data_IF_169715297672
#
_entry.id   IF_169715297672
#
_cell.length_a   1.000
_cell.length_b   1.000
_cell.length_c   1.000
_cell.angle_alpha   90.00
_cell.angle_beta   90.00
_cell.angle_gamma   90.00
#
_symmetry.space_group_name_H-M   'P 1'
#
loop_
_entity.id
_entity.type
_entity.pdbx_description
1 polymer ?
#
# COMPACT_ATOMS: atom_id res chain seq x y z
N UNK A 1 13.68 -10.90 -0.45
CA UNK A 1 13.01 -10.00 -1.95
C UNK A 1 11.53 -10.38 -2.31
N UNK A 2 11.57 -11.48 -2.79
CA UNK A 2 10.20 -11.96 -3.09
C UNK A 2 8.78 -11.21 -2.12
N UNK A 3 9.38 -11.60 -0.91
CA UNK A 3 7.77 -11.25 0.55
C UNK A 3 7.24 -9.13 0.08
N UNK A 4 8.20 -8.69 -0.34
CA UNK A 4 7.58 -7.56 -0.61
C UNK A 4 7.40 -7.03 -2.24
N UNK A 5 7.08 -7.84 -3.43
CA UNK A 5 6.47 -7.53 -4.14
C UNK A 5 5.44 -8.62 -4.46
N UNK A 6 5.12 -9.19 -3.73
CA UNK A 6 3.72 -10.07 -3.63
C UNK A 6 2.27 -8.89 -3.54
N UNK A 7 2.18 -8.25 -2.93
CA UNK A 7 1.72 -7.35 -2.59
C UNK A 7 1.32 -6.22 -4.25
N UNK A 8 2.22 -6.00 -4.54
CA UNK A 8 2.27 -5.49 -5.94
C UNK A 8 1.48 -6.57 -6.99
N UNK A 9 1.35 -7.20 -7.31
CA UNK A 9 -0.08 -8.88 -7.73
C UNK A 9 -1.42 -7.91 -7.70
N UNK A 10 -1.16 -7.60 -6.15
CA UNK A 10 -2.65 -7.68 -5.68
C UNK A 10 -3.17 -6.07 -6.15
N UNK A 11 -2.35 -5.05 -5.90
CA UNK A 11 -1.84 -3.58 -6.20
C UNK A 11 -3.07 -3.53 -7.72
N UNK A 12 -2.35 -4.81 -8.72
CA UNK A 12 -2.27 -4.72 -10.07
C UNK A 12 -3.90 -5.31 -10.32
N UNK A 13 -4.33 -6.47 -9.28
CA UNK A 13 -5.39 -6.20 -9.46
C UNK A 13 -6.64 -5.73 -8.90
N UNK A 14 -6.15 -4.40 -7.94
CA UNK A 14 -7.20 -3.64 -8.03
C UNK A 14 -7.27 -2.60 -8.78
N UNK A 15 -6.18 -2.50 -9.40
CA UNK A 15 -6.41 -1.50 -10.82
C UNK A 15 -7.23 -2.05 -12.05
N UNK A 16 -6.87 -3.49 -12.19
CA UNK A 16 -7.75 -4.36 -13.17
C UNK A 16 -9.52 -4.29 -12.68
N UNK A 17 -9.66 -3.98 -11.47
CA UNK A 17 -11.05 -4.40 -11.22
C UNK A 17 -11.89 -3.15 -11.51
N UNK A 18 -11.58 -1.95 -11.24
CA UNK A 18 -11.70 -0.79 -11.66
C UNK A 18 -11.88 -0.99 -12.93
N UNK A 19 -11.13 -1.38 -14.26
CA UNK A 19 -11.24 -1.26 -15.28
C UNK A 19 -12.42 -2.02 -15.91
N UNK A 20 -12.49 -3.14 -15.11
CA UNK A 20 -13.39 -4.19 -15.19
C UNK A 20 -14.98 -3.65 -15.10
N UNK A 21 -15.17 -2.79 -13.94
CA UNK A 21 -16.22 -2.14 -12.98
C UNK A 21 -16.81 -1.03 -14.20
N UNK A 22 -16.01 -0.51 -15.17
CA UNK A 22 -16.55 0.49 -16.14
C UNK A 22 -17.64 -0.27 -16.99
N UNK A 23 -17.50 -1.73 -17.63
CA UNK A 23 -18.18 -2.17 -18.41
C UNK A 23 -19.34 -3.36 -17.51
N UNK A 24 -18.72 -3.74 -16.22
CA UNK A 24 -19.21 -4.41 -15.40
C UNK A 24 -19.11 -4.74 -14.19
N UNK A 25 -20.21 -3.55 -13.36
CA UNK A 25 -19.75 -3.15 -12.58
C UNK A 25 -19.86 -4.21 -11.01
N UNK A 26 -20.83 -5.06 -11.22
CA UNK A 26 -20.63 -6.23 -10.38
C UNK A 26 -19.51 -6.71 -10.08
N UNK A 27 -19.44 -7.20 -10.95
CA UNK A 27 -18.08 -8.09 -11.46
C UNK A 27 -16.45 -7.09 -11.26
N UNK A 28 -16.48 -5.85 -11.30
CA UNK A 28 -15.81 -5.25 -10.83
C UNK A 28 -15.36 -4.81 -9.20
N UNK A 29 -16.49 -4.67 -8.69
CA UNK A 29 -16.91 -4.74 -7.25
C UNK A 29 -16.66 -6.23 -6.49
N UNK A 30 -16.58 -7.20 -7.16
CA UNK A 30 -15.99 -8.80 -6.51
C UNK A 30 -15.01 -8.83 -6.82
N UNK A 31 -13.99 -8.75 -7.69
CA UNK A 31 -12.27 -8.60 -7.68
C UNK A 31 -12.07 -7.26 -7.11
N UNK A 32 -12.59 -6.63 -6.68
CA UNK A 32 -12.00 -4.80 -5.99
C UNK A 32 -12.02 -5.74 -4.59
N UNK A 33 -13.18 -6.43 -3.37
CA UNK A 33 -13.16 -6.90 -2.70
C UNK A 33 -11.93 -8.36 -2.11
N UNK A 34 -12.13 -8.96 -3.29
CA UNK A 34 -10.90 -10.19 -3.32
C UNK A 34 -9.34 -10.12 -3.12
N UNK A 35 -9.12 -8.88 -4.10
CA UNK A 35 -7.77 -8.36 -4.09
C UNK A 35 -7.49 -7.53 -3.01
N UNK A 36 -8.60 -6.24 -1.90
CA UNK A 36 -8.54 -5.76 -0.76
C UNK A 36 -8.14 -7.08 0.06
N UNK A 37 -8.68 -8.51 -0.07
CA UNK A 37 -8.44 -9.34 1.39
C UNK A 37 -7.25 -9.83 0.79
N UNK A 38 -6.85 -10.26 -0.92
CA UNK A 38 -6.15 -11.25 -0.66
C UNK A 38 -4.16 -9.84 0.10
N UNK A 39 -4.59 -8.37 -0.62
CA UNK A 39 -3.54 -7.63 -0.43
C UNK A 39 -3.21 -7.14 1.45
N UNK A 40 -4.60 -7.21 1.82
CA UNK A 40 -4.84 -7.36 3.88
C UNK A 40 -4.25 -8.92 4.20
N UNK A 41 -4.41 -10.27 3.56
CA UNK A 41 -3.92 -11.25 3.96
C UNK A 41 -1.93 -11.19 4.23
N UNK A 42 -1.67 -10.61 2.65
CA UNK A 42 0.03 -10.74 2.41
C UNK A 42 0.55 -9.33 3.30
N UNK A 43 -0.41 -8.24 3.62
CA UNK A 43 0.13 -7.01 4.50
C UNK A 43 0.77 -7.68 5.80
N UNK A 44 -0.57 -8.40 6.26
CA UNK A 44 -0.32 -9.23 7.41
C UNK A 44 0.96 -10.03 7.75
N UNK A 45 1.05 -11.14 6.72
CA UNK A 45 2.07 -12.09 6.56
C UNK A 45 3.59 -11.35 6.11
N UNK A 46 3.43 -9.91 5.98
CA UNK A 46 4.54 -9.39 5.31
C UNK A 46 5.14 -8.56 6.94
N UNK A 47 4.23 -7.98 7.80
CA UNK A 47 4.05 -7.45 9.75
C UNK A 47 4.41 -8.52 10.44
N UNK A 48 3.72 -9.76 10.16
CA UNK A 48 4.21 -10.55 11.00
C UNK A 48 5.44 -11.59 11.27
N UNK A 49 6.02 -11.82 9.62
CA UNK A 49 7.45 -12.17 9.52
C UNK A 49 8.73 -10.98 9.81
N UNK A 50 8.10 -10.09 9.90
CA UNK A 50 9.14 -8.53 10.13
C UNK A 50 9.18 -8.03 11.43
N UNK A 51 8.05 -8.28 12.31
CA UNK A 51 7.54 -7.73 13.69
C UNK A 51 8.49 -9.23 14.39
N UNK A 52 9.14 -10.30 13.85
CA UNK A 52 9.63 -11.68 14.52
C UNK A 52 10.89 -11.47 14.78
N UNK A 53 11.72 -10.79 13.35
CA UNK A 53 13.21 -10.73 13.43
C UNK A 53 13.18 -9.11 13.00
N UNK A 54 12.75 -8.34 14.26
CA UNK A 54 12.84 -6.97 14.01
C UNK A 54 14.10 -6.21 14.41
N UNK A 55 14.83 -5.69 13.42
CA UNK A 55 16.50 -5.16 13.40
C UNK A 55 16.01 -3.93 12.80
N UNK A 56 16.34 -2.93 13.25
CA UNK A 56 16.23 -1.40 12.47
C UNK A 56 17.10 -1.66 11.17
N UNK A 57 18.27 -1.92 11.48
CA UNK A 57 19.43 -1.88 10.50
C UNK A 57 18.79 -2.81 9.13
N UNK A 58 18.02 -3.73 9.41
CA UNK A 58 17.36 -4.34 7.79
C UNK A 58 15.81 -3.59 7.19
N UNK A 59 15.77 -2.44 8.08
CA UNK A 59 14.67 -1.44 7.13
C UNK A 59 15.13 -0.62 6.45
N UNK A 60 14.27 -1.26 4.66
CA UNK A 60 14.80 -0.47 3.66
C UNK A 60 13.69 -0.03 2.70
N UNK A 61 13.47 1.26 2.47
CA UNK A 61 12.59 2.17 1.81
C UNK A 61 11.82 1.11 1.26
N UNK A 62 12.01 -0.11 0.60
CA UNK A 62 11.21 -0.84 -0.17
C UNK A 62 9.66 -1.29 0.77
N UNK A 63 9.64 -1.10 2.16
CA UNK A 63 9.01 -1.39 2.93
C UNK A 63 7.94 -0.86 3.35
N UNK A 64 8.00 0.52 2.42
CA UNK A 64 6.59 1.54 2.25
C UNK A 64 5.75 1.17 1.57
N UNK A 65 5.62 -0.17 0.82
CA UNK A 65 5.09 -0.48 -0.39
C UNK A 65 3.93 -1.70 -0.40
N UNK A 66 4.35 -2.41 1.04
CA UNK A 66 2.95 -3.28 1.25
C UNK A 66 2.01 -2.08 2.08
N UNK A 67 2.26 -1.53 2.92
CA UNK A 67 1.53 -0.21 4.06
C UNK A 67 0.60 0.45 2.82
N UNK A 68 1.16 1.36 1.80
CA UNK A 68 0.78 2.16 1.25
C UNK A 68 0.25 1.62 0.10
N UNK A 69 0.55 0.58 0.02
CA UNK A 69 0.11 -0.14 -1.78
C UNK A 69 -0.82 -0.36 -1.57
N UNK A 70 -2.26 -0.42 -0.24
CA UNK A 70 -3.36 -0.64 0.33
C UNK A 70 -4.04 0.29 -0.01
N UNK A 71 -3.56 1.90 -0.18
CA UNK A 71 -3.96 3.16 -0.64
C UNK A 71 -4.53 3.07 -2.07
N UNK A 72 -4.32 2.19 -2.75
CA UNK A 72 -4.31 1.72 -3.88
C UNK A 72 -6.03 1.31 -4.33
N UNK A 73 -6.32 0.18 -2.88
CA UNK A 73 -7.70 0.55 -2.85
C UNK A 73 -8.76 1.68 -2.67
N UNK A 74 -8.41 2.57 -2.26
CA UNK A 74 -8.96 3.57 -2.50
C UNK A 74 -9.27 4.66 -3.61
N UNK A 75 -8.24 4.41 -4.31
CA UNK A 75 -8.21 5.02 -5.61
C UNK A 75 -8.86 4.37 -6.77
N UNK A 76 -9.12 3.03 -6.28
CA UNK A 76 -9.81 1.61 -7.75
C UNK A 76 -11.34 1.70 -7.53
N UNK A 77 -11.56 2.43 -6.13
CA UNK A 77 -13.02 2.25 -5.64
C UNK A 77 -14.02 2.59 -6.83
N UNK A 78 -15.08 1.41 -7.05
CA UNK A 78 -15.80 1.33 -8.21
C UNK A 78 -16.92 2.10 -7.72
N UNK A 79 -16.76 2.88 -7.34
CA UNK A 79 -18.41 3.96 -6.66
C UNK A 79 -19.74 3.51 -6.57
N UNK A 80 -20.57 3.83 -7.45
CA UNK A 80 -21.99 3.70 -6.63
C UNK A 80 -22.14 2.23 -6.42
N UNK A 81 -21.55 1.12 -7.08
CA UNK A 81 -21.92 -0.53 -6.97
C UNK A 81 -21.34 -0.94 -5.66
N UNK A 82 -20.77 -0.75 -5.11
CA UNK A 82 -19.84 -0.61 -3.83
C UNK A 82 -20.58 -0.16 -2.63
N UNK A 83 -22.06 0.81 -2.81
CA UNK A 83 -22.74 1.40 -2.11
C UNK A 83 -22.09 2.27 -0.71
N UNK A 84 -22.78 2.62 0.38
CA UNK A 84 -22.15 3.40 1.31
C UNK A 84 -20.90 2.16 2.37
N UNK A 85 -21.46 1.19 2.48
CA UNK A 85 -20.33 0.12 2.86
C UNK A 85 -19.12 0.03 2.31
N UNK A 86 -18.94 0.15 1.25
CA UNK A 86 -17.44 -0.16 0.15
C UNK A 86 -16.50 1.58 0.56
N UNK A 87 -17.73 2.41 0.49
CA UNK A 87 -17.28 3.82 1.08
C UNK A 87 -16.43 3.87 1.85
N UNK A 88 -17.41 3.05 3.29
CA UNK A 88 -16.21 3.28 4.17
C UNK A 88 -15.63 2.31 4.18
N UNK A 89 -15.02 0.99 4.30
CA UNK A 89 -14.13 0.35 3.74
C UNK A 89 -12.61 1.64 2.79
N UNK A 90 -13.39 1.98 1.69
CA UNK A 90 -11.96 2.58 1.00
C UNK A 90 -11.36 3.86 1.78
N UNK A 91 -12.26 4.59 2.59
CA UNK A 91 -12.13 5.19 3.40
C UNK A 91 -10.92 4.86 4.73
N UNK A 92 -11.61 3.90 5.44
CA UNK A 92 -10.83 3.25 6.64
C UNK A 92 -9.43 3.50 6.09
N UNK A 93 -9.31 2.53 4.74
CA UNK A 93 -8.19 1.89 4.05
C UNK A 93 -7.27 3.32 3.64
N UNK A 94 -7.61 4.22 3.25
CA UNK A 94 -7.24 5.34 3.26
C UNK A 94 -6.37 6.12 4.27
N UNK A 95 -7.47 6.30 5.43
CA UNK A 95 -6.80 6.65 6.45
C UNK A 95 -5.63 5.45 7.26
N UNK A 96 -6.21 4.48 7.31
CA UNK A 96 -4.89 3.41 7.96
C UNK A 96 -3.47 3.40 6.86
N UNK A 97 -3.70 3.60 5.46
CA UNK A 97 -2.61 3.61 4.84
C UNK A 97 -1.77 5.25 5.24
N UNK A 98 -2.90 6.43 5.59
CA UNK A 98 -2.02 7.73 5.79
C UNK A 98 -1.31 7.70 7.16
N UNK A 99 -2.15 6.73 8.03
CA UNK A 99 -1.16 6.89 9.54
C UNK A 99 -0.50 5.98 9.28
N UNK A 100 0.10 5.04 8.85
CA UNK A 100 0.73 3.63 8.44
C UNK A 100 2.01 4.89 8.03
N UNK A 101 1.87 5.67 6.60
CA UNK A 101 2.73 6.88 6.16
C UNK A 101 4.01 7.64 6.99
N UNK A 102 2.69 8.14 7.98
CA UNK A 102 3.42 9.64 8.96
C UNK A 102 3.83 8.53 10.04
N UNK A 103 3.74 7.40 10.35
CA UNK A 103 4.47 6.54 11.43
C UNK A 103 5.93 6.00 11.07
N UNK A 104 5.80 5.62 9.66
CA UNK A 104 7.18 5.20 8.54
C UNK A 104 8.00 6.18 8.30
N UNK A 105 7.50 7.04 8.04
CA UNK A 105 8.13 8.48 7.78
C UNK A 105 9.22 9.24 8.11
N UNK A 106 9.06 9.50 9.56
CA UNK A 106 10.14 9.98 10.51
C UNK A 106 10.82 9.16 10.67
N UNK A 107 10.43 7.59 10.85
CA UNK A 107 11.30 6.38 11.32
C UNK A 107 12.37 5.76 10.15
N UNK A 108 12.34 6.17 8.57
CA UNK A 108 12.87 6.04 7.88
C UNK A 108 14.01 6.95 7.39
N UNK A 109 13.20 8.38 7.76
CA UNK A 109 14.41 9.49 7.78
C UNK A 109 15.22 9.52 8.63
N UNK A 110 15.16 9.19 10.06
CA UNK A 110 15.81 8.76 10.81
C UNK A 110 17.13 8.15 10.42
N UNK A 111 16.55 6.90 9.91
CA UNK A 111 17.60 5.84 9.36
C UNK A 111 18.99 6.20 8.17
N UNK A 112 17.95 6.99 7.74
CA UNK A 112 18.67 7.81 6.04
C UNK A 112 19.62 8.64 6.68
N UNK A 113 19.11 9.25 7.78
CA UNK A 113 20.11 10.73 8.13
C UNK A 113 21.16 10.57 9.12
N UNK A 114 20.78 9.56 10.14
CA UNK A 114 21.96 8.92 11.40
C UNK A 114 22.55 7.75 10.96
N UNK A 115 22.18 6.71 10.42
CA UNK A 115 22.58 5.55 10.04
C UNK A 115 23.32 5.62 9.19
N UNK A 116 24.49 4.52 9.22
CA UNK A 116 25.14 4.23 7.72
C UNK A 116 24.68 4.55 6.26
N UNK A 117 25.67 5.33 5.91
CA UNK A 117 24.92 5.83 4.43
C UNK A 117 24.56 4.63 3.38
N UNK A 118 23.28 4.96 3.27
CA UNK A 118 22.00 4.08 2.55
C UNK A 118 22.92 3.29 1.33
N UNK A 119 24.01 2.55 0.84
CA UNK A 119 24.33 1.77 -0.22
C UNK A 119 23.96 2.18 -1.83
N UNK A 120 24.41 2.47 -2.73
CA UNK A 120 24.39 3.92 -3.76
C UNK A 120 23.22 2.86 -4.35
N UNK A 121 22.84 1.53 -4.41
CA UNK A 121 21.98 0.76 -5.14
C UNK A 121 20.38 1.35 -4.53
N UNK A 122 19.96 1.95 -3.30
CA UNK A 122 18.75 2.49 -2.89
C UNK A 122 18.28 3.72 -2.90
N UNK A 123 19.74 4.39 -3.61
CA UNK A 123 19.35 6.01 -3.75
C UNK A 123 17.48 6.34 -4.61
N UNK A 124 17.80 5.61 -5.66
CA UNK A 124 16.33 5.44 -6.67
C UNK A 124 14.92 4.93 -5.69
N UNK A 125 15.14 4.44 -4.66
CA UNK A 125 13.80 4.10 -3.87
C UNK A 125 13.32 5.23 -2.64
N UNK A 126 14.21 6.56 -2.74
CA UNK A 126 13.84 7.44 -1.87
C UNK A 126 12.78 8.27 -2.97
N UNK A 127 12.81 7.98 -3.91
CA UNK A 127 11.75 8.74 -4.19
C UNK A 127 10.31 8.09 -4.02
N UNK A 128 10.34 7.04 -3.60
CA UNK A 128 8.79 6.37 -3.44
C UNK A 128 8.09 6.93 -1.87
N UNK A 129 8.92 7.53 -1.54
CA UNK A 129 8.89 8.44 -0.38
C UNK A 129 7.82 9.70 -0.56
N UNK A 130 7.82 10.21 -1.50
CA UNK A 130 6.74 10.94 -2.32
C UNK A 130 5.61 10.44 -2.92
N UNK A 131 5.35 9.24 -3.35
CA UNK A 131 4.50 8.82 -4.14
C UNK A 131 3.13 8.56 -3.25
N UNK A 132 3.13 8.57 -1.42
CA UNK A 132 1.93 8.45 -0.85
C UNK A 132 1.43 10.01 -0.86
N UNK A 133 1.71 11.20 -1.16
CA UNK A 133 1.74 12.86 -0.77
C UNK A 133 0.93 12.97 -2.27
N UNK A 134 1.56 12.14 -3.46
CA UNK A 134 0.83 12.21 -4.77
C UNK A 134 -0.66 11.39 -4.49
N UNK A 135 -1.10 10.23 -3.85
CA UNK A 135 -1.76 9.37 -4.18
C UNK A 135 -3.08 9.54 -3.48
N UNK A 136 -2.70 10.43 -2.41
CA UNK A 136 -3.43 11.01 -1.57
C UNK A 136 -4.21 12.72 -1.99
N UNK A 137 -3.75 13.13 -2.68
CA UNK A 137 -4.06 14.78 -3.61
C UNK A 137 -5.47 13.77 -4.49
N UNK A 138 -4.92 13.07 -5.07
CA UNK A 138 -5.76 12.63 -6.19
C UNK A 138 -7.00 11.97 -5.35
N UNK A 139 -7.09 11.53 -4.14
CA UNK A 139 -8.14 10.78 -3.48
C UNK A 139 -9.15 11.71 -3.07
N UNK A 140 -8.36 12.56 -2.23
CA UNK A 140 -9.51 13.64 -1.67
C UNK A 140 -10.24 14.80 -2.95
#
# INVERSE_FOLDING_TARGET
>A
MVGSVLPTFAMALMVISKAVGIHLPLCGFLIWLTAIAIHCCLLAAFVLHRAMDFNLEHMVPSWFVPPIGMVVAAVTFPGAEAGEVGAQIAHIILMFGLVSYLVMLPVMLYRLIFCNPVADAAKPTIAILAAPASLSLVTI
#
